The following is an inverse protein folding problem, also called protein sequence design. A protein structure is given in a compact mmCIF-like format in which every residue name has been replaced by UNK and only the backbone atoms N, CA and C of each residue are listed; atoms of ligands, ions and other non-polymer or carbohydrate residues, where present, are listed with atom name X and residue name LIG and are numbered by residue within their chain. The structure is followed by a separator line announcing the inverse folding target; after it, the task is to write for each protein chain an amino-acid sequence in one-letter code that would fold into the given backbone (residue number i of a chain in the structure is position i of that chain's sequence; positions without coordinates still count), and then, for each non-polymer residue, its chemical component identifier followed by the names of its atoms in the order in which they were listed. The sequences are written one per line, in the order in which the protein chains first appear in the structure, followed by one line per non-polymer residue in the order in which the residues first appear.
data_IF_371461252773
#
_entry.id   IF_371461252773
#
_cell.length_a   1.000
_cell.length_b   1.000
_cell.length_c   1.000
_cell.angle_alpha   90.00
_cell.angle_beta   90.00
_cell.angle_gamma   90.00
#
_symmetry.space_group_name_H-M   'P 1'
#
loop_
_entity.id
_entity.type
_entity.pdbx_description
1 polymer ?
#
# COMPACT_ATOMS: atom_id res chain seq x y z
N UNK A 1 8.89 13.98 14.19
CA UNK A 1 7.67 13.88 12.45
C UNK A 1 8.42 13.13 12.03
N UNK A 2 7.98 12.34 11.76
CA UNK A 2 8.64 10.73 10.96
C UNK A 2 8.50 10.67 9.78
N UNK A 3 9.70 11.06 9.24
CA UNK A 3 10.26 11.10 7.63
C UNK A 3 10.49 9.22 6.86
N UNK A 4 9.01 8.90 7.07
CA UNK A 4 9.18 7.53 6.36
C UNK A 4 8.79 7.66 4.69
N UNK A 5 9.69 7.38 4.17
CA UNK A 5 9.55 7.35 2.71
C UNK A 5 9.10 5.81 2.07
N UNK A 6 8.15 6.01 1.68
CA UNK A 6 6.99 4.26 1.04
C UNK A 6 8.05 4.23 -0.64
N UNK A 7 8.28 2.75 -0.73
CA UNK A 7 8.29 2.47 -1.79
C UNK A 7 7.83 1.54 -2.36
N UNK A 8 6.71 1.29 -3.09
CA UNK A 8 6.11 -0.04 -4.04
C UNK A 8 6.96 -0.78 -4.67
N UNK A 9 7.31 -2.10 -3.81
CA UNK A 9 8.45 -3.18 -4.42
C UNK A 9 8.09 -3.63 -5.65
N UNK A 10 6.49 -4.34 -5.53
CA UNK A 10 6.15 -5.38 -6.31
C UNK A 10 4.60 -4.83 -5.82
N UNK A 11 3.95 -5.33 -6.85
CA UNK A 11 1.96 -5.53 -7.03
C UNK A 11 1.85 -6.75 -7.53
N UNK A 12 0.68 -8.09 -7.07
CA UNK A 12 0.61 -8.92 -7.72
C UNK A 12 -0.92 -9.05 -7.55
N UNK A 13 -1.58 -9.08 -8.95
CA UNK A 13 -2.88 -9.25 -9.19
C UNK A 13 -3.26 -10.74 -9.40
N UNK A 14 -4.11 -11.27 -8.41
CA UNK A 14 -4.27 -13.16 -8.92
C UNK A 14 -5.69 -12.53 -9.68
N UNK A 15 -6.33 -13.07 -10.24
CA UNK A 15 -7.42 -13.29 -10.65
C UNK A 15 -8.03 -14.38 -10.07
N UNK A 16 -9.00 -14.28 -9.42
CA UNK A 16 -9.67 -15.05 -8.61
C UNK A 16 -10.87 -15.93 -8.54
N UNK A 17 -11.92 -14.72 -9.12
CA UNK A 17 -13.32 -15.02 -9.84
C UNK A 17 -13.46 -13.82 -10.48
N UNK A 18 -14.88 -13.86 -10.77
CA UNK A 18 -15.78 -13.08 -11.67
C UNK A 18 -16.21 -11.60 -11.08
N UNK A 19 -15.37 -12.20 -9.33
CA UNK A 19 -16.08 -10.27 -8.71
C UNK A 19 -15.11 -9.86 -8.07
N UNK A 20 -13.70 -10.63 -7.60
CA UNK A 20 -12.94 -10.41 -7.38
C UNK A 20 -11.41 -10.61 -7.76
N UNK A 21 -10.77 -9.97 -7.84
CA UNK A 21 -9.30 -9.94 -7.94
C UNK A 21 -8.03 -9.68 -6.40
N UNK A 22 -8.27 -10.34 -5.83
CA UNK A 22 -7.01 -10.00 -4.94
C UNK A 22 -5.57 -9.15 -5.15
N UNK A 23 -5.15 -8.47 -4.41
CA UNK A 23 -4.00 -7.43 -4.62
C UNK A 23 -3.26 -7.74 -3.96
N UNK A 24 -1.78 -8.25 -3.80
CA UNK A 24 -0.76 -7.76 -2.88
C UNK A 24 0.35 -6.80 -3.07
N UNK A 25 0.35 -5.90 -2.19
CA UNK A 25 1.23 -5.12 -2.57
C UNK A 25 2.44 -5.56 -1.68
N UNK A 26 4.15 -5.26 -2.02
CA UNK A 26 4.67 -5.63 -1.42
C UNK A 26 5.37 -3.54 -0.90
N UNK A 27 5.60 -3.31 -0.28
CA UNK A 27 5.85 -2.12 -0.09
C UNK A 27 7.25 -2.05 1.05
N UNK A 28 8.08 -1.45 0.57
CA UNK A 28 9.71 -0.93 1.76
C UNK A 28 8.91 0.55 2.17
N UNK A 29 9.19 0.65 3.53
CA UNK A 29 8.63 1.78 4.62
C UNK A 29 10.50 1.83 4.78
N UNK A 30 11.55 3.04 4.56
CA UNK A 30 12.67 3.55 4.81
C UNK A 30 12.56 4.98 6.09
N UNK A 31 12.93 4.16 7.19
CA UNK A 31 13.07 5.76 8.19
C UNK A 31 14.32 6.34 8.08
N UNK A 32 14.27 7.83 7.00
CA UNK A 32 15.36 8.56 6.87
C UNK A 32 15.19 9.44 8.32
N UNK A 33 14.38 9.20 9.69
CA UNK A 33 14.63 10.02 10.48
C UNK A 33 15.54 9.80 11.41
N UNK A 34 16.58 10.50 11.93
CA UNK A 34 17.97 9.92 12.57
C UNK A 34 17.47 9.81 13.81
N UNK A 35 16.43 9.93 14.40
CA UNK A 35 16.22 10.05 16.14
C UNK A 35 15.24 9.21 16.53
N UNK A 36 14.09 9.35 15.86
CA UNK A 36 13.15 8.40 16.33
C UNK A 36 13.01 7.08 15.16
N UNK A 37 12.50 6.25 15.89
CA UNK A 37 11.89 4.93 15.18
C UNK A 37 10.33 5.57 14.68
N UNK A 38 9.75 4.39 13.71
CA UNK A 38 8.66 5.10 12.76
C UNK A 38 7.76 3.82 12.87
N UNK A 39 6.53 3.74 12.57
CA UNK A 39 5.77 2.69 11.94
C UNK A 39 5.41 2.51 10.69
N UNK A 40 5.33 1.26 9.80
CA UNK A 40 4.64 1.13 9.06
C UNK A 40 3.63 -0.27 9.09
N UNK A 41 2.60 0.60 9.27
CA UNK A 41 1.06 0.11 9.36
C UNK A 41 0.20 0.22 7.94
N UNK A 42 -0.86 -1.10 8.21
CA UNK A 42 -2.13 -1.19 7.63
C UNK A 42 -2.84 0.45 7.47
N UNK A 43 -3.19 0.68 8.84
CA UNK A 43 -3.28 2.07 8.82
C UNK A 43 -3.41 3.20 7.85
N UNK A 44 -1.63 3.46 7.42
CA UNK A 44 -1.59 4.70 6.52
C UNK A 44 -1.89 4.44 5.43
N UNK A 45 -2.40 3.14 4.81
CA UNK A 45 -2.51 2.79 3.35
C UNK A 45 -4.39 2.49 2.98
N UNK A 46 -4.88 2.92 1.99
CA UNK A 46 -5.72 2.96 1.58
C UNK A 46 -5.84 2.64 -0.13
N UNK A 47 -6.31 1.78 -0.40
CA UNK A 47 -6.18 1.41 -1.99
C UNK A 47 -8.04 1.97 -2.59
N UNK A 48 -7.65 3.46 -3.13
CA UNK A 48 -8.72 3.77 -3.55
C UNK A 48 -9.19 2.93 -4.93
N UNK A 49 -10.47 2.65 -4.71
CA UNK A 49 -11.20 2.10 -6.42
C UNK A 49 -12.21 2.60 -6.46
N UNK A 50 -12.55 3.15 -7.87
CA UNK A 50 -13.20 3.96 -8.23
C UNK A 50 -13.70 5.32 -7.33
N UNK A 51 -12.94 5.49 -6.68
CA UNK A 51 -12.94 6.60 -5.63
C UNK A 51 -13.56 6.19 -4.46
N UNK A 52 -13.46 4.49 -4.63
CA UNK A 52 -13.86 4.45 -2.69
C UNK A 52 -12.68 3.61 -2.06
N UNK A 53 -12.53 4.67 -1.07
CA UNK A 53 -10.74 3.90 0.10
C UNK A 53 -11.70 2.56 0.32
N UNK A 54 -10.15 1.29 -0.07
CA UNK A 54 -10.27 0.35 0.70
C UNK A 54 -9.01 0.02 1.80
N UNK A 55 -9.55 -0.40 2.85
CA UNK A 55 -8.35 -0.58 3.90
C UNK A 55 -7.63 -2.16 3.24
N UNK A 56 -6.44 -2.14 3.71
CA UNK A 56 -5.80 -3.99 3.58
C UNK A 56 -6.71 -4.75 4.15
N UNK A 57 -6.58 -5.89 3.57
CA UNK A 57 -7.97 -6.83 4.35
C UNK A 57 -6.72 -7.53 5.59
N UNK A 58 -5.60 -7.24 5.55
CA UNK A 58 -4.40 -8.08 6.25
C UNK A 58 -3.86 -6.68 7.11
N UNK A 59 -3.60 -7.26 8.83
CA UNK A 59 -3.11 -6.29 9.76
C UNK A 59 -1.69 -6.16 10.22
N UNK A 60 -1.02 -5.51 9.19
CA UNK A 60 0.97 -5.44 9.18
C UNK A 60 0.59 -3.81 10.09
N UNK A 61 2.18 -4.60 10.59
CA UNK A 61 2.48 -3.45 11.78
C UNK A 61 3.66 -3.63 12.37
N UNK A 62 5.01 -3.01 11.96
CA UNK A 62 6.32 -2.81 12.11
C UNK A 62 6.89 -1.78 12.34
N UNK A 63 7.60 -1.92 13.38
CA UNK A 63 8.38 -0.64 13.80
C UNK A 63 9.68 -0.56 13.01
N UNK A 64 10.03 0.20 12.10
CA UNK A 64 10.80 0.77 11.55
C UNK A 64 11.74 1.56 11.99
N UNK A 65 12.87 1.20 12.41
CA UNK A 65 14.34 2.01 13.86
C UNK A 65 14.88 2.88 12.86
N UNK A 66 15.07 3.67 13.35
CA UNK A 66 15.49 5.51 12.78
C UNK A 66 16.40 5.01 11.97
N UNK A 67 17.18 5.25 10.48
CA UNK A 67 18.19 4.93 9.60
C UNK A 67 18.13 3.59 9.02
N UNK A 68 16.86 3.17 8.97
CA UNK A 68 16.79 1.74 8.64
C UNK A 68 15.24 1.25 7.61
N UNK A 69 15.48 0.15 7.00
CA UNK A 69 13.87 0.27 6.10
C UNK A 69 13.44 -1.82 6.83
N UNK A 70 12.53 -1.48 6.77
CA UNK A 70 11.50 -2.78 6.79
C UNK A 70 10.33 -2.92 5.30
N UNK A 71 10.30 -4.27 4.94
CA UNK A 71 9.03 -4.26 4.12
C UNK A 71 7.72 -5.43 4.79
N UNK A 72 7.13 -4.71 4.18
CA UNK A 72 5.63 -5.30 4.12
C UNK A 72 4.62 -5.71 3.29
N UNK A 73 3.96 -7.00 2.93
CA UNK A 73 2.74 -7.14 2.31
C UNK A 73 1.61 -6.78 2.63
N UNK A 74 0.93 -5.98 1.52
CA UNK A 74 -0.39 -4.99 1.69
C UNK A 74 -1.48 -5.93 0.83
N UNK A 75 -2.99 -6.40 1.61
CA UNK A 75 -3.50 -7.61 1.05
C UNK A 75 -4.56 -6.73 0.69
N UNK A 76 -5.23 -6.50 -0.66
CA UNK A 76 -6.64 -5.64 -0.90
C UNK A 76 -7.63 -6.73 -1.71
N UNK A 77 -8.54 -6.50 -1.43
CA UNK A 77 -9.64 -7.22 -2.45
C UNK A 77 -10.06 -6.24 -3.69
N UNK A 78 -9.82 -6.64 -4.54
CA UNK A 78 -10.38 -5.54 -5.62
C UNK A 78 -11.52 -6.15 -6.58
N UNK A 79 -12.71 -5.52 -6.77
CA UNK A 79 -13.06 -5.65 -7.75
C UNK A 79 -12.84 -6.21 -9.15
N UNK A 80 -13.61 -7.39 -9.95
CA UNK A 80 -12.82 -7.42 -10.62
C UNK A 80 -13.17 -6.47 -12.21
N UNK A 81 -14.32 -5.43 -11.52
CA UNK A 81 -14.84 -5.13 -12.67
C UNK A 81 -13.74 -3.29 -12.28
N UNK A 82 -12.91 -3.53 -11.55
CA UNK A 82 -12.77 -2.01 -10.96
C UNK A 82 -12.19 -1.25 -12.67
N UNK A 83 -11.85 0.26 -12.73
CA UNK A 83 -11.37 0.57 -13.31
C UNK A 83 -10.45 1.49 -12.96
N UNK A 84 -10.66 2.49 -12.32
CA UNK A 84 -9.73 3.57 -11.70
C UNK A 84 -8.56 2.95 -10.83
N UNK A 85 -7.40 2.35 -10.35
CA UNK A 85 -7.06 1.95 -9.18
C UNK A 85 -6.16 2.94 -8.54
N UNK A 86 -5.78 3.50 -7.19
CA UNK A 86 -4.74 4.34 -6.59
C UNK A 86 -4.55 4.28 -5.12
N UNK A 87 -3.16 3.87 -5.16
CA UNK A 87 -2.87 2.96 -3.88
C UNK A 87 -2.47 5.09 -3.11
N UNK A 88 -3.42 5.14 -1.98
CA UNK A 88 -3.36 6.50 -1.21
C UNK A 88 -2.17 5.93 0.33
N UNK A 89 -1.87 6.73 0.68
CA UNK A 89 -0.74 7.01 1.43
C UNK A 89 -0.63 8.31 2.43
N UNK A 90 -1.54 7.98 3.58
CA UNK A 90 -1.60 8.85 4.43
C UNK A 90 -0.10 8.93 5.96
N UNK A 91 -0.13 10.31 6.22
CA UNK A 91 0.86 10.45 7.53
C UNK A 91 -0.52 11.02 8.44
N UNK A 92 -0.40 9.90 9.58
CA UNK A 92 -1.09 10.33 10.90
C UNK A 92 -0.79 11.20 12.01
N UNK A 93 0.26 11.89 11.28
CA UNK A 93 0.89 12.61 12.18
C UNK A 93 1.07 14.24 11.80
N UNK A 94 0.50 14.42 10.40
CA UNK A 94 0.57 15.55 9.66
C UNK A 94 -1.00 15.47 8.90
N UNK A 95 -1.60 14.51 8.44
CA UNK A 95 -2.81 14.50 7.67
C UNK A 95 -2.49 14.66 6.23
N UNK A 96 -1.24 14.41 6.04
CA UNK A 96 -1.00 15.10 4.61
C UNK A 96 -1.01 13.65 4.03
N UNK A 97 -1.42 13.41 2.59
CA UNK A 97 -1.79 12.43 1.92
C UNK A 97 -1.10 12.36 0.47
N UNK A 98 -0.52 11.20 -0.02
CA UNK A 98 -0.04 10.86 -1.50
C UNK A 98 -0.97 10.14 -2.00
N UNK A 99 -1.34 10.00 -3.40
CA UNK A 99 -1.73 8.98 -4.15
C UNK A 99 -0.59 8.56 -5.28
N UNK A 100 -0.59 7.03 -5.14
CA UNK A 100 0.35 6.33 -6.89
C UNK A 100 -1.38 5.53 -7.46
N UNK A 101 -1.28 6.17 -8.61
CA UNK A 101 -1.89 5.13 -9.94
C UNK A 101 -1.31 4.36 -10.18
N UNK A 102 -2.34 3.38 -9.93
CA UNK A 102 -2.03 2.05 -10.62
C UNK A 102 -2.73 1.36 -11.94
N UNK A 103 -2.47 0.82 -12.87
CA UNK A 103 -3.32 0.32 -13.96
C UNK A 103 -2.91 -1.51 -13.82
N UNK A 104 -3.97 -2.13 -13.98
CA UNK A 104 -4.49 -3.06 -13.51
C UNK A 104 -4.12 -4.03 -14.56
N UNK A 105 -4.10 -3.00 -16.40
CA UNK A 105 -4.37 -3.78 -17.66
C UNK A 105 -3.36 -4.67 -18.09
N UNK A 106 -2.23 -4.12 -16.85
CA UNK A 106 -0.61 -5.46 -17.56
C UNK A 106 -0.80 -6.45 -16.89
N UNK A 107 -1.89 -7.02 -16.94
CA UNK A 107 -1.66 -8.72 -16.28
C UNK A 107 -1.24 -8.97 -17.97
N UNK A 108 -0.75 -9.44 -18.13
CA UNK A 108 0.29 -10.62 -19.40
C UNK A 108 -0.17 -11.79 -19.63
N UNK A 109 -1.50 -12.51 -19.91
CA UNK A 109 -1.30 -14.01 -19.94
C UNK A 109 -0.71 -14.54 -20.98
N UNK A 110 -0.13 -15.88 -20.18
CA UNK A 110 0.87 -16.80 -21.09
C UNK A 110 0.22 -17.26 -21.98
#
# INVERSE_FOLDING_TARGET
MGDLVYKVLAADLVPFNAENNPLTLNIRGTNTNSRYDVVLASSSLRLIVDGVPRAPSNNFYEVVSNQSAKEGEFDFEVPASAGKVMLQISDESTGATAQIPFDLSAVTPY
#
